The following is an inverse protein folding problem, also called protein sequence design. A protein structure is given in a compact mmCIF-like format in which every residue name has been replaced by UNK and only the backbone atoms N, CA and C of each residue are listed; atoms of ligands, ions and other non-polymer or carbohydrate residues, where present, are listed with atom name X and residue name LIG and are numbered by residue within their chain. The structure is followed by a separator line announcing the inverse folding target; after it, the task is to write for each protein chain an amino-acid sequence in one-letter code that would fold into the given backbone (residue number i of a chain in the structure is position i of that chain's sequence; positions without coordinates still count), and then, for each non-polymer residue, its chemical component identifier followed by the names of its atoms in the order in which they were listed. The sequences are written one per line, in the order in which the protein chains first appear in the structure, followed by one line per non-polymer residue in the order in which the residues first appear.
data_IF_993153841383
#
_entry.id   IF_993153841383
#
_cell.length_a   1.000
_cell.length_b   1.000
_cell.length_c   1.000
_cell.angle_alpha   90.00
_cell.angle_beta   90.00
_cell.angle_gamma   90.00
#
_symmetry.space_group_name_H-M   'P 1'
#
loop_
_entity.id
_entity.type
_entity.pdbx_description
1 polymer ?
#
# COMPACT_ATOMS: atom_id res chain seq x y z
N UNK A 1 23.25 29.66 -13.14
CA UNK A 1 23.33 29.29 -11.86
C UNK A 1 21.73 28.48 -11.41
N UNK A 2 21.51 27.75 -11.01
CA UNK A 2 19.99 27.49 -10.85
C UNK A 2 19.90 28.23 -9.50
N UNK A 3 19.10 28.96 -8.88
CA UNK A 3 19.03 29.63 -7.76
C UNK A 3 18.36 28.49 -6.59
N UNK A 4 17.59 27.14 -7.12
CA UNK A 4 17.35 26.19 -6.09
C UNK A 4 17.17 25.12 -6.53
N UNK A 5 17.70 23.93 -5.58
CA UNK A 5 17.75 22.54 -5.41
C UNK A 5 15.86 21.72 -5.11
N UNK A 6 15.50 21.19 -6.46
CA UNK A 6 14.35 20.90 -5.85
C UNK A 6 14.79 19.18 -5.69
N UNK A 7 14.43 18.69 -4.04
CA UNK A 7 14.39 18.00 -4.01
C UNK A 7 12.87 16.54 -3.70
N UNK A 8 13.24 15.80 -4.10
CA UNK A 8 11.93 14.99 -4.46
C UNK A 8 11.77 13.63 -3.79
N UNK A 9 10.91 14.09 -2.85
CA UNK A 9 10.81 13.46 -1.69
C UNK A 9 9.84 12.08 -1.64
N UNK A 10 9.29 11.93 -3.19
CA UNK A 10 7.83 10.88 -3.55
C UNK A 10 8.54 9.17 -2.85
N UNK A 11 7.47 9.02 -2.43
CA UNK A 11 8.19 7.67 -1.93
C UNK A 11 8.51 6.17 -3.12
N UNK A 12 9.19 5.78 -3.15
CA UNK A 12 8.74 4.31 -4.19
C UNK A 12 8.50 2.97 -3.21
N UNK A 13 7.70 2.18 -4.45
CA UNK A 13 7.70 0.98 -3.75
C UNK A 13 8.97 0.30 -2.97
N UNK A 14 10.07 0.39 -3.66
CA UNK A 14 11.18 -0.53 -3.46
C UNK A 14 11.76 0.22 -2.03
N UNK A 15 11.97 1.76 -2.11
CA UNK A 15 12.29 2.47 -1.13
C UNK A 15 11.52 2.02 0.57
N UNK A 16 10.00 2.49 0.24
CA UNK A 16 8.70 1.96 0.79
C UNK A 16 8.79 0.48 1.65
N UNK A 17 9.80 -0.81 0.63
CA UNK A 17 10.21 -1.57 1.41
C UNK A 17 10.87 -2.28 1.72
N UNK A 18 11.99 -1.46 1.79
CA UNK A 18 12.98 -0.82 2.57
C UNK A 18 13.03 -0.57 4.04
N UNK A 19 12.29 0.75 4.14
CA UNK A 19 11.47 1.17 5.37
C UNK A 19 11.12 0.33 5.88
N UNK A 20 9.90 -0.53 5.59
CA UNK A 20 9.57 -1.29 5.96
C UNK A 20 9.53 -2.71 6.63
N UNK A 21 11.00 -2.96 6.16
CA UNK A 21 11.80 -4.44 6.27
C UNK A 21 12.35 -4.16 8.04
N UNK A 22 12.82 -2.52 7.94
CA UNK A 22 13.48 -1.89 9.54
C UNK A 22 12.10 -2.17 10.46
N UNK A 23 11.12 -1.83 9.98
CA UNK A 23 9.67 -2.00 11.03
C UNK A 23 9.44 -3.63 11.27
N UNK A 24 9.57 -4.08 10.38
CA UNK A 24 9.44 -5.84 10.40
C UNK A 24 11.04 -6.13 11.64
N UNK A 25 11.28 -6.54 10.89
CA UNK A 25 13.06 -6.68 11.92
C UNK A 25 13.19 -6.18 13.46
N UNK A 26 12.94 -5.04 13.25
CA UNK A 26 13.15 -4.34 14.61
C UNK A 26 11.87 -4.64 15.73
N UNK A 27 11.05 -4.86 15.26
CA UNK A 27 9.92 -5.97 16.10
C UNK A 27 9.95 -7.00 16.45
N UNK A 28 10.14 -8.14 14.88
CA UNK A 28 10.43 -9.34 15.37
C UNK A 28 12.17 -10.05 15.86
N UNK A 29 12.71 -8.86 15.52
CA UNK A 29 14.33 -9.39 16.09
C UNK A 29 15.26 -8.00 16.49
N UNK A 30 14.75 -7.48 17.56
CA UNK A 30 14.60 -5.75 17.96
C UNK A 30 16.49 -5.65 18.49
N UNK A 31 17.27 -6.75 18.75
CA UNK A 31 18.98 -7.09 19.09
C UNK A 31 19.97 -6.79 17.80
N UNK A 32 18.82 -7.50 16.79
CA UNK A 32 19.90 -7.73 15.50
C UNK A 32 19.43 -6.03 14.67
N UNK A 33 17.80 -5.08 14.43
CA UNK A 33 18.07 -3.89 14.53
C UNK A 33 18.59 -3.06 15.34
N UNK A 34 19.00 -3.36 16.42
CA UNK A 34 19.94 -2.41 17.47
C UNK A 34 21.45 -2.86 17.08
N UNK A 35 22.31 -3.98 16.75
CA UNK A 35 23.55 -4.26 16.36
C UNK A 35 23.61 -3.81 14.90
N UNK A 36 22.84 -3.91 14.20
CA UNK A 36 22.88 -2.96 12.77
C UNK A 36 22.89 -1.33 12.64
N UNK A 37 22.12 -0.90 13.65
CA UNK A 37 21.91 0.94 13.92
C UNK A 37 23.64 0.91 14.69
N UNK A 38 24.24 0.38 15.40
CA UNK A 38 25.35 0.30 16.16
C UNK A 38 26.88 0.03 15.10
N UNK A 39 26.27 -0.66 14.23
CA UNK A 39 27.43 -1.07 13.04
C UNK A 39 27.49 0.24 11.96
N UNK A 40 26.58 0.77 11.46
CA UNK A 40 25.96 1.56 10.77
C UNK A 40 27.02 3.27 11.21
N UNK A 41 26.36 3.30 12.62
CA UNK A 41 26.91 4.33 13.45
C UNK A 41 28.95 4.34 13.37
N UNK A 42 29.30 3.08 13.96
CA UNK A 42 30.66 2.99 13.90
C UNK A 42 31.27 2.92 12.79
N UNK A 43 30.99 2.74 11.33
CA UNK A 43 31.25 2.83 9.92
C UNK A 43 31.10 4.15 9.77
N UNK A 44 30.29 4.84 10.37
CA UNK A 44 30.44 6.27 9.67
C UNK A 44 31.18 7.08 10.70
N UNK A 45 31.47 6.67 11.94
CA UNK A 45 32.73 7.69 12.71
C UNK A 45 34.07 7.23 11.82
N UNK A 46 34.39 5.51 11.71
CA UNK A 46 34.58 5.32 10.89
C UNK A 46 35.65 6.24 9.43
N UNK A 47 34.48 5.83 8.66
CA UNK A 47 34.49 7.01 7.64
C UNK A 47 34.93 8.53 8.26
N UNK A 48 34.26 9.32 8.64
CA UNK A 48 34.97 10.65 9.23
C UNK A 48 36.07 10.65 9.74
N UNK A 49 36.62 9.61 10.63
CA UNK A 49 37.78 9.89 10.93
C UNK A 49 39.13 9.47 10.21
N UNK A 50 38.87 8.64 8.64
CA UNK A 50 39.47 8.60 7.46
C UNK A 50 39.96 9.89 6.52
N UNK A 51 38.80 10.39 6.62
CA UNK A 51 38.78 11.67 5.92
C UNK A 51 39.46 12.73 6.79
N UNK A 52 39.17 12.69 8.17
CA UNK A 52 40.11 13.35 8.98
C UNK A 52 41.81 13.39 8.54
N UNK A 53 42.00 11.79 8.93
CA UNK A 53 43.77 11.50 8.57
C UNK A 53 43.97 11.74 7.43
N UNK A 54 43.18 12.01 6.36
CA UNK A 54 43.54 12.01 5.11
C UNK A 54 43.48 13.67 4.97
N UNK A 55 42.98 15.17 5.44
CA UNK A 55 42.74 16.10 5.54
C UNK A 55 44.29 16.27 6.50
N UNK A 56 44.73 15.61 7.36
CA UNK A 56 45.68 15.84 8.50
C UNK A 56 46.90 15.89 7.62
N UNK A 57 46.99 14.56 6.79
CA UNK A 57 47.68 14.25 5.71
C UNK A 57 48.44 15.41 5.02
N UNK A 58 47.17 16.16 3.79
CA UNK A 58 47.50 16.86 2.86
C UNK A 58 47.83 18.29 3.46
N UNK A 59 47.25 18.42 5.23
CA UNK A 59 47.74 19.54 5.64
C UNK A 59 48.81 19.70 6.20
N UNK A 60 49.74 18.54 6.72
CA UNK A 60 51.18 18.40 7.49
C UNK A 60 52.26 18.80 5.87
N UNK A 61 51.40 18.21 4.72
CA UNK A 61 52.33 18.22 3.58
C UNK A 61 52.37 19.45 3.07
N UNK A 62 51.14 20.50 2.62
CA UNK A 62 51.11 21.35 2.47
C UNK A 62 51.57 22.99 3.24
N UNK A 63 51.64 22.52 4.41
CA UNK A 63 52.29 23.42 5.40
C UNK A 63 54.16 23.49 5.68
N UNK A 64 54.60 21.93 5.20
CA UNK A 64 56.21 21.92 5.01
C UNK A 64 56.31 22.90 4.22
N UNK A 65 57.72 23.79 5.22
CA UNK A 65 58.59 24.19 4.09
C UNK A 65 60.00 23.94 4.58
N UNK A 66 60.74 23.26 3.57
CA UNK A 66 62.11 22.76 2.95
C UNK A 66 62.50 21.35 2.97
N UNK A 67 63.28 20.47 2.73
CA UNK A 67 62.72 19.23 2.14
C UNK A 67 62.29 18.15 3.53
N UNK A 68 61.03 17.84 2.71
CA UNK A 68 60.06 16.59 3.66
C UNK A 68 60.85 15.42 4.33
N UNK A 69 61.94 15.23 3.76
CA UNK A 69 62.76 14.39 4.18
C UNK A 69 63.48 14.72 5.80
N UNK A 70 63.57 15.74 5.72
CA UNK A 70 64.61 16.11 7.38
C UNK A 70 63.45 16.80 8.14
N UNK A 71 62.42 16.58 7.94
CA UNK A 71 61.18 17.00 9.35
C UNK A 71 61.12 15.51 10.24
N UNK A 72 61.51 15.40 11.19
CA UNK A 72 61.10 14.35 11.74
C UNK A 72 60.08 14.46 12.39
N UNK A 73 59.03 15.37 12.83
CA UNK A 73 57.98 15.54 13.24
C UNK A 73 56.79 15.32 12.42
N UNK A 74 57.05 15.92 10.82
CA UNK A 74 55.92 15.28 9.88
C UNK A 74 56.54 13.86 9.73
N UNK A 75 57.56 12.95 9.93
CA UNK A 75 58.01 11.83 9.44
C UNK A 75 57.14 11.05 10.80
N UNK A 76 56.95 11.08 11.16
CA UNK A 76 56.49 10.41 12.77
C UNK A 76 54.60 10.14 12.59
N UNK A 77 54.15 11.77 12.55
CA UNK A 77 52.96 12.29 12.17
C UNK A 77 52.26 11.45 10.64
N UNK A 78 53.14 11.23 9.95
CA UNK A 78 52.92 10.79 8.91
C UNK A 78 52.38 8.81 8.90
N UNK A 79 53.85 8.56 9.93
CA UNK A 79 53.63 6.67 10.17
C UNK A 79 52.62 6.58 10.88
N UNK A 80 52.61 7.28 12.25
CA UNK A 80 50.98 7.47 13.24
C UNK A 80 50.00 7.30 12.75
N UNK A 81 49.75 8.55 11.73
CA UNK A 81 48.04 8.48 11.22
C UNK A 81 48.12 7.34 9.66
N UNK A 82 49.05 6.82 9.12
CA UNK A 82 49.30 5.72 8.48
C UNK A 82 48.83 4.20 9.04
N UNK A 83 49.39 4.56 10.45
CA UNK A 83 48.87 3.10 11.32
C UNK A 83 47.69 2.90 11.70
N UNK A 84 47.15 4.30 12.06
CA UNK A 84 45.85 4.44 12.48
C UNK A 84 44.87 4.23 11.13
N UNK A 85 44.88 4.79 10.34
CA UNK A 85 44.41 4.24 9.00
C UNK A 85 44.35 2.83 8.80
N UNK A 86 45.83 2.61 8.67
CA UNK A 86 45.72 0.54 8.46
C UNK A 86 44.88 -0.17 9.58
N UNK A 87 44.61 0.74 10.76
CA UNK A 87 43.70 -0.11 11.78
C UNK A 87 42.32 -0.08 11.47
N UNK A 88 41.94 1.25 11.09
CA UNK A 88 40.45 1.50 10.54
C UNK A 88 40.02 1.09 9.59
N UNK A 89 40.69 0.68 8.70
CA UNK A 89 40.64 0.30 7.41
C UNK A 89 40.33 -1.46 7.62
N UNK A 90 41.54 -1.93 8.72
CA UNK A 90 41.10 -3.97 8.65
C UNK A 90 39.29 -3.45 9.49
N UNK A 91 39.07 -2.44 10.83
CA UNK A 91 37.99 -2.59 11.47
C UNK A 91 36.82 -2.47 10.35
N UNK A 92 37.00 -1.27 9.50
CA UNK A 92 35.90 -1.19 8.28
C UNK A 92 35.67 -2.53 7.36
N UNK A 93 36.48 -3.33 7.37
CA UNK A 93 36.40 -4.77 6.58
C UNK A 93 35.34 -5.83 7.11
N UNK A 94 35.76 -5.85 8.67
CA UNK A 94 35.40 -6.53 9.52
C UNK A 94 33.76 -5.83 9.44
N UNK A 95 33.42 -4.90 9.74
CA UNK A 95 32.09 -3.91 10.33
C UNK A 95 31.27 -4.41 8.60
N UNK A 96 31.62 -4.60 7.40
CA UNK A 96 31.41 -4.69 6.31
C UNK A 96 30.78 -5.97 6.10
N UNK A 97 31.56 -7.27 6.39
CA UNK A 97 31.30 -8.78 6.76
C UNK A 97 30.45 -9.11 7.47
N UNK A 98 30.34 -8.53 9.07
CA UNK A 98 28.88 -8.51 9.90
C UNK A 98 27.38 -7.72 9.08
N UNK A 99 28.00 -6.71 8.95
CA UNK A 99 26.77 -6.07 8.02
C UNK A 99 25.56 -6.59 6.85
N UNK A 100 27.07 -7.42 5.98
CA UNK A 100 26.28 -8.34 5.15
C UNK A 100 25.79 -9.95 5.65
N UNK A 101 26.37 -9.85 6.62
CA UNK A 101 25.53 -11.40 7.68
C UNK A 101 24.15 -10.60 8.01
N UNK A 102 24.47 -9.65 8.93
CA UNK A 102 23.11 -8.91 9.31
C UNK A 102 22.09 -8.89 7.99
N UNK A 103 22.35 -8.15 7.19
CA UNK A 103 21.36 -7.90 5.90
C UNK A 103 20.59 -9.27 5.18
N UNK A 104 21.81 -10.39 5.43
CA UNK A 104 21.32 -11.70 4.85
C UNK A 104 19.94 -11.68 5.84
N UNK A 105 20.21 -11.74 7.04
CA UNK A 105 18.95 -12.62 8.08
C UNK A 105 18.00 -11.15 7.83
N UNK A 106 18.10 -9.90 7.61
CA UNK A 106 17.13 -8.97 7.00
C UNK A 106 16.16 -9.71 5.92
N UNK A 107 17.38 -9.90 5.13
CA UNK A 107 16.21 -10.58 4.21
C UNK A 107 15.08 -11.31 3.74
N UNK A 108 15.25 -12.39 5.10
CA UNK A 108 14.65 -13.39 5.04
C UNK A 108 12.77 -12.91 5.58
N UNK A 109 12.51 -11.69 6.46
CA UNK A 109 11.26 -11.09 6.24
C UNK A 109 11.23 -10.05 5.25
N UNK A 110 12.30 -10.08 3.82
CA UNK A 110 11.58 -9.06 2.71
C UNK A 110 9.75 -9.27 2.24
N UNK A 111 9.70 -10.51 2.58
CA UNK A 111 7.85 -10.91 1.89
C UNK A 111 7.55 -10.03 2.64
N UNK A 112 7.23 -9.67 3.85
CA UNK A 112 6.36 -9.60 4.81
C UNK A 112 6.45 -7.56 4.22
N UNK A 113 7.64 -7.12 3.98
CA UNK A 113 7.71 -5.84 3.71
C UNK A 113 7.94 -5.34 2.43
N UNK A 114 7.62 -6.41 1.05
CA UNK A 114 6.75 -6.11 0.13
C UNK A 114 5.80 -6.07 -0.09
N UNK A 115 4.89 -7.04 0.45
CA UNK A 115 3.76 -7.32 0.34
C UNK A 115 3.11 -5.31 1.97
N UNK A 116 3.63 -5.16 3.01
CA UNK A 116 3.66 -3.87 3.23
C UNK A 116 3.47 -2.84 2.51
N UNK A 117 4.73 -2.75 1.51
CA UNK A 117 4.68 -1.47 0.44
C UNK A 117 3.33 -1.72 -0.70
N UNK A 118 3.38 -2.98 -1.38
CA UNK A 118 2.29 -3.45 -2.47
C UNK A 118 1.36 -2.86 -1.67
N UNK A 119 0.69 -2.62 -0.40
CA UNK A 119 -0.92 -2.42 0.46
C UNK A 119 -1.20 -1.09 0.23
N UNK A 120 0.22 -0.28 0.61
CA UNK A 120 0.54 0.95 0.83
C UNK A 120 -0.01 1.89 -0.71
N UNK A 121 0.93 1.17 -1.50
CA UNK A 121 0.53 1.90 -3.10
C UNK A 121 -0.60 1.27 -3.63
N UNK A 122 -1.63 0.43 -3.33
CA UNK A 122 -2.90 0.07 -3.51
C UNK A 122 -4.12 1.32 -2.81
N UNK A 123 -3.88 1.19 -1.44
CA UNK A 123 -4.71 2.47 -0.69
C UNK A 123 -3.94 3.76 -0.92
N UNK A 124 -3.25 4.56 -1.36
CA UNK A 124 -2.75 5.55 -1.47
C UNK A 124 -2.82 5.59 -3.10
N UNK A 125 -3.08 4.74 -3.98
CA UNK A 125 -3.41 4.99 -5.60
C UNK A 125 -5.11 5.63 -6.04
N UNK A 126 -5.66 5.36 -4.90
CA UNK A 126 -7.19 5.89 -4.94
C UNK A 126 -7.16 7.23 -4.68
N UNK A 127 -6.41 7.75 -4.53
CA UNK A 127 -6.66 9.27 -4.53
C UNK A 127 -6.63 9.76 -5.94
N UNK A 128 -6.20 8.75 -6.88
CA UNK A 128 -6.10 8.99 -8.77
C UNK A 128 -7.98 8.79 -8.93
N UNK A 129 -8.56 8.31 -8.30
CA UNK A 129 -10.56 7.83 -8.01
C UNK A 129 -11.20 9.53 -7.55
N UNK A 130 -10.63 9.83 -6.39
CA UNK A 130 -11.24 10.56 -5.61
C UNK A 130 -10.10 11.55 -4.76
N UNK A 131 -10.12 12.98 -4.85
CA UNK A 131 -9.30 13.54 -3.69
C UNK A 131 -9.85 13.41 -2.34
N UNK A 132 -10.77 13.44 -1.87
CA UNK A 132 -11.22 12.12 -1.02
C UNK A 132 -10.48 11.61 -0.28
N UNK A 133 -9.98 10.58 -1.07
CA UNK A 133 -9.79 9.72 -1.15
C UNK A 133 -8.15 9.28 -0.45
N UNK A 134 -7.63 10.04 0.53
CA UNK A 134 -6.18 10.30 0.90
C UNK A 134 -5.84 9.66 2.49
N UNK A 135 -4.99 9.07 2.11
CA UNK A 135 -4.24 8.12 3.08
C UNK A 135 -2.89 8.88 3.40
N UNK A 136 -2.45 9.07 4.49
CA UNK A 136 -0.93 9.48 4.94
C UNK A 136 -0.39 8.16 5.21
N UNK A 137 0.90 7.67 4.76
CA UNK A 137 1.87 7.21 5.27
C UNK A 137 2.14 6.84 6.76
N UNK A 138 1.83 8.08 7.57
CA UNK A 138 1.71 7.78 9.56
C UNK A 138 0.44 6.80 9.54
N UNK A 139 -0.67 7.16 9.19
CA UNK A 139 -2.10 6.25 9.04
C UNK A 139 -1.23 4.94 9.11
N UNK A 140 -1.02 4.71 7.56
CA UNK A 140 -0.72 3.12 7.23
C UNK A 140 0.45 2.51 7.98
N UNK A 141 1.42 3.49 8.70
CA UNK A 141 2.46 2.70 9.60
C UNK A 141 1.77 2.18 10.63
N UNK A 142 1.00 2.79 11.19
CA UNK A 142 0.50 2.62 12.55
C UNK A 142 -1.15 0.99 12.06
N UNK A 143 -1.24 0.93 11.06
CA UNK A 143 -2.04 -0.50 10.74
C UNK A 143 -0.96 -1.23 10.64
N UNK A 144 -0.42 -1.02 9.71
CA UNK A 144 1.46 -1.93 9.53
C UNK A 144 1.53 -2.42 11.08
N UNK A 145 1.99 -1.95 11.75
CA UNK A 145 2.15 -2.38 13.38
C UNK A 145 1.23 -3.27 14.28
N UNK A 146 0.06 -2.09 14.02
CA UNK A 146 -1.12 -3.57 14.83
C UNK A 146 -0.99 -4.77 13.77
N UNK A 147 -0.90 -4.68 12.67
CA UNK A 147 -0.51 -6.19 11.85
C UNK A 147 0.23 -6.78 12.59
N UNK A 148 1.65 -6.69 12.73
CA UNK A 148 2.84 -7.35 13.52
C UNK A 148 2.35 -7.39 14.70
N UNK A 149 1.59 -6.78 15.60
CA UNK A 149 1.30 -7.59 16.80
C UNK A 149 0.24 -8.26 16.97
N UNK A 150 -1.07 -8.08 16.24
CA UNK A 150 -2.36 -9.25 16.04
C UNK A 150 -2.09 -10.41 15.25
N UNK A 151 -0.91 -10.34 14.34
CA UNK A 151 -0.77 -11.44 13.88
C UNK A 151 -0.46 -12.57 14.74
N UNK A 152 -1.11 -13.72 14.46
CA UNK A 152 -0.94 -15.03 15.06
C UNK A 152 0.65 -15.93 15.04
N UNK A 153 1.56 -15.80 16.05
CA UNK A 153 2.44 -16.08 16.49
C UNK A 153 2.45 -17.56 16.04
N UNK A 154 3.77 -17.88 15.39
CA UNK A 154 4.69 -19.43 15.23
C UNK A 154 5.66 -19.36 14.94
N UNK A 155 6.36 -20.77 15.88
CA UNK A 155 7.81 -20.81 15.81
C UNK A 155 8.27 -21.39 14.83
N UNK A 156 7.45 -21.64 13.03
CA UNK A 156 8.05 -21.74 12.12
C UNK A 156 8.13 -20.33 11.37
N UNK A 157 9.36 -19.77 11.00
CA UNK A 157 9.40 -18.64 10.63
C UNK A 157 9.19 -18.56 8.95
N UNK A 158 9.01 -19.58 8.55
CA UNK A 158 7.96 -19.09 6.92
C UNK A 158 6.02 -18.85 7.47
N UNK A 159 5.69 -19.99 8.16
CA UNK A 159 4.54 -20.05 8.88
C UNK A 159 4.04 -18.65 9.52
N UNK A 160 5.01 -17.95 10.19
CA UNK A 160 5.40 -16.62 11.29
C UNK A 160 4.95 -15.52 9.94
N UNK A 161 5.65 -15.69 8.96
CA UNK A 161 5.69 -14.35 7.93
C UNK A 161 4.43 -14.71 7.45
N UNK A 162 3.61 -15.86 6.67
CA UNK A 162 2.62 -16.04 6.37
C UNK A 162 1.24 -15.62 7.17
N UNK A 163 1.09 -15.78 8.75
CA UNK A 163 0.12 -15.59 9.35
C UNK A 163 0.42 -13.42 9.39
N UNK A 164 1.56 -12.81 9.06
CA UNK A 164 1.47 -11.26 9.47
C UNK A 164 1.71 -10.96 7.86
N UNK A 165 1.83 -11.99 6.43
CA UNK A 165 1.21 -11.01 5.52
C UNK A 165 -0.43 -11.55 5.14
N UNK A 166 -0.95 -12.01 5.63
CA UNK A 166 -2.25 -12.31 5.98
C UNK A 166 -3.11 -11.37 6.62
N UNK A 167 -2.23 -11.00 7.78
CA UNK A 167 -2.96 -9.88 8.99
C UNK A 167 -2.92 -8.78 8.11
N UNK A 168 -1.87 -8.14 7.87
CA UNK A 168 -1.39 -6.62 7.43
C UNK A 168 -2.56 -6.65 5.56
N UNK A 169 -2.51 -7.48 4.88
CA UNK A 169 -3.48 -7.60 3.81
C UNK A 169 -4.97 -7.17 4.40
N UNK A 170 -5.31 -8.06 5.51
CA UNK A 170 -6.98 -7.91 6.54
C UNK A 170 -6.72 -6.76 6.72
N UNK A 171 -6.10 -6.05 7.74
CA UNK A 171 -6.31 -4.65 8.41
C UNK A 171 -5.88 -3.46 7.51
N UNK A 172 -5.31 -3.78 6.36
CA UNK A 172 -5.22 -2.86 5.14
C UNK A 172 -6.75 -2.70 4.64
N UNK A 173 -7.15 -3.74 3.98
CA UNK A 173 -8.47 -4.29 2.98
C UNK A 173 -9.55 -3.38 4.51
N UNK A 174 -9.51 -3.83 5.56
CA UNK A 174 -10.84 -3.12 6.46
C UNK A 174 -10.77 -1.61 6.88
N UNK A 175 -9.26 -1.64 6.96
CA UNK A 175 -9.04 -0.15 7.02
C UNK A 175 -9.60 0.58 6.29
N UNK A 176 -9.02 0.62 5.13
CA UNK A 176 -9.79 1.12 3.79
C UNK A 176 -11.54 0.84 3.43
N UNK A 177 -11.98 -0.11 3.24
CA UNK A 177 -12.97 -0.26 3.07
C UNK A 177 -14.27 0.73 4.21
N UNK A 178 -13.55 1.26 5.35
CA UNK A 178 -14.25 2.04 5.91
C UNK A 178 -14.53 3.59 5.57
N UNK A 179 -13.98 3.76 4.29
CA UNK A 179 -13.67 5.09 4.05
C UNK A 179 -14.53 4.83 2.63
N UNK A 180 -14.83 3.72 2.35
CA UNK A 180 -15.35 3.40 0.47
C UNK A 180 -16.45 3.43 0.41
N UNK A 181 -17.02 3.96 -0.43
CA UNK A 181 -18.53 4.05 -0.64
C UNK A 181 -18.82 2.32 -1.11
N UNK A 182 -20.32 1.73 -1.16
CA UNK A 182 -20.26 0.41 -1.63
C UNK A 182 -20.04 0.12 -3.28
N UNK A 183 -19.78 1.17 -3.80
CA UNK A 183 -19.95 0.35 -5.37
C UNK A 183 -17.99 0.76 -5.75
N UNK A 184 -17.39 1.42 -4.53
CA UNK A 184 -15.80 1.59 -4.73
C UNK A 184 -15.09 0.15 -4.07
N UNK A 185 -15.82 -0.44 -3.61
CA UNK A 185 -15.06 -1.70 -3.03
C UNK A 185 -14.95 -2.75 -3.52
N UNK A 186 -15.51 -2.70 -4.54
CA UNK A 186 -14.99 -3.96 -5.28
C UNK A 186 -14.15 -3.64 -6.31
N UNK A 187 -13.99 -2.44 -6.94
CA UNK A 187 -13.42 -1.97 -7.94
C UNK A 187 -11.59 -1.93 -6.82
N UNK A 188 -11.57 -1.15 -5.42
CA UNK A 188 -10.37 -1.60 -4.97
C UNK A 188 -9.99 -2.69 -4.21
N UNK A 189 -10.65 -3.60 -4.20
CA UNK A 189 -10.13 -4.86 -3.97
C UNK A 189 -9.57 -5.92 -4.97
N UNK A 190 -10.30 -5.89 -6.44
CA UNK A 190 -9.95 -5.75 -7.53
C UNK A 190 -8.31 -5.39 -7.71
N UNK A 191 -8.10 -4.41 -7.75
CA UNK A 191 -6.86 -3.22 -7.82
C UNK A 191 -5.76 -3.87 -6.84
N UNK A 192 -6.43 -4.09 -5.90
CA UNK A 192 -5.27 -4.63 -4.31
C UNK A 192 -5.15 -6.25 -4.86
N UNK A 193 -5.85 -6.89 -5.58
CA UNK A 193 -5.30 -8.42 -5.72
C UNK A 193 -4.96 -8.37 -7.20
N UNK A 194 -4.80 -7.36 -7.99
CA UNK A 194 -3.78 -7.45 -8.91
C UNK A 194 -2.60 -7.09 -8.66
N UNK A 195 -2.70 -5.74 -7.79
CA UNK A 195 -1.17 -5.63 -7.29
C UNK A 195 -0.33 -6.55 -6.98
N UNK A 196 -1.28 -7.34 -5.82
CA UNK A 196 -0.22 -8.22 -4.89
C UNK A 196 -0.23 -9.74 -6.21
N UNK A 197 -0.75 -10.35 -7.37
CA UNK A 197 -0.08 -10.76 -7.97
C UNK A 197 0.83 -10.25 -9.17
N UNK A 198 0.94 -9.01 -9.14
CA UNK A 198 1.79 -8.26 -10.29
C UNK A 198 3.49 -8.43 -9.02
N UNK A 199 3.20 -8.17 -7.92
CA UNK A 199 4.27 -8.52 -7.20
C UNK A 199 4.80 -9.70 -6.59
N UNK A 200 3.85 -10.55 -6.89
CA UNK A 200 4.42 -12.10 -6.94
C UNK A 200 4.87 -12.54 -8.40
N UNK A 201 4.79 -11.72 -9.40
CA UNK A 201 5.10 -12.29 -10.50
C UNK A 201 4.54 -13.16 -11.49
N UNK A 202 2.89 -13.46 -10.67
CA UNK A 202 1.69 -14.08 -11.64
C UNK A 202 0.94 -13.47 -12.42
N UNK A 203 0.97 -12.13 -12.11
CA UNK A 203 0.13 -11.18 -13.25
C UNK A 203 0.88 -11.01 -14.99
N UNK A 204 0.00 -11.46 -15.55
CA UNK A 204 0.22 -10.91 -16.77
C UNK A 204 -0.21 -9.64 -17.12
N UNK A 205 0.17 -8.29 -17.57
CA UNK A 205 0.00 -7.45 -17.40
C UNK A 205 -0.72 -7.32 -19.39
N UNK A 206 -0.31 -7.82 -20.11
CA UNK A 206 -1.14 -7.18 -21.27
C UNK A 206 -2.34 -8.04 -20.95
N UNK A 207 -2.41 -8.99 -20.43
CA UNK A 207 -3.79 -9.62 -20.01
C UNK A 207 -4.52 -8.76 -19.27
N UNK A 208 -3.96 -8.34 -18.27
CA UNK A 208 -4.76 -7.10 -17.84
C UNK A 208 -5.04 -5.63 -18.16
N UNK A 209 -4.15 -5.69 -19.08
CA UNK A 209 -4.81 -4.19 -20.28
C UNK A 209 -5.60 -4.71 -20.77
N UNK A 210 -5.72 -5.62 -21.61
CA UNK A 210 -6.80 -6.09 -21.95
C UNK A 210 -8.20 -6.27 -21.84
N UNK A 211 -8.17 -6.75 -20.29
CA UNK A 211 -9.63 -7.10 -19.13
C UNK A 211 -10.01 -5.38 -18.83
N UNK A 212 -9.43 -4.53 -19.32
CA UNK A 212 -9.99 -2.77 -19.32
C UNK A 212 -10.15 -2.22 -20.94
N UNK A 213 -9.32 -2.79 -21.65
CA UNK A 213 -9.47 -2.11 -22.92
C UNK A 213 -10.07 -2.88 -23.84
N UNK A 214 -9.90 -4.38 -23.79
CA UNK A 214 -10.85 -5.46 -25.19
C UNK A 214 -9.66 -5.07 -26.14
N UNK A 215 -10.19 -5.33 -27.32
CA UNK A 215 -9.52 -4.68 -28.75
C UNK A 215 -9.16 -3.40 -29.43
N UNK A 216 -8.23 -2.66 -28.78
CA UNK A 216 -8.67 -0.99 -29.46
C UNK A 216 -8.19 -0.86 -31.09
N UNK A 217 -7.79 -2.18 -31.69
CA UNK A 217 -7.51 -1.84 -32.67
C UNK A 217 -8.72 -1.78 -34.11
N UNK A 218 -8.38 -0.76 -35.41
CA UNK A 218 -9.27 -0.62 -36.18
C UNK A 218 -9.16 -1.02 -37.60
N UNK A 219 -8.41 -2.05 -37.69
CA UNK A 219 -8.12 -2.94 -38.78
C UNK A 219 -9.22 -4.08 -39.36
N UNK A 220 -9.04 -4.53 -40.50
CA UNK A 220 -10.31 -5.33 -41.08
C UNK A 220 -10.65 -6.67 -40.28
N UNK A 221 -11.05 -6.93 -39.01
CA UNK A 221 -11.48 -7.77 -38.42
C UNK A 221 -11.89 -9.02 -39.80
N UNK A 222 -12.18 -10.30 -38.84
CA UNK A 222 -12.52 -11.52 -39.47
C UNK A 222 -14.18 -11.12 -39.37
N UNK A 223 -14.94 -11.41 -40.28
CA UNK A 223 -16.63 -11.09 -40.60
C UNK A 223 -16.91 -12.15 -39.34
N UNK A 224 -18.00 -11.69 -38.46
CA UNK A 224 -18.36 -12.05 -37.72
C UNK A 224 -20.16 -13.10 -38.69
N UNK A 225 -19.43 -14.95 -38.17
CA UNK A 225 -20.39 -15.41 -38.66
C UNK A 225 -21.87 -15.66 -38.37
N UNK A 226 -22.82 -15.86 -39.24
CA UNK A 226 -24.54 -15.99 -38.85
C UNK A 226 -24.30 -16.60 -37.89
N UNK A 227 -24.06 -17.56 -37.52
CA UNK A 227 -24.28 -18.82 -36.31
C UNK A 227 -23.70 -18.48 -35.05
N UNK A 228 -23.14 -17.31 -34.95
CA UNK A 228 -22.83 -16.45 -33.70
C UNK A 228 -23.44 -15.33 -33.53
N UNK A 229 -24.92 -15.25 -33.95
CA UNK A 229 -25.40 -13.91 -34.20
C UNK A 229 -25.52 -13.48 -32.94
N UNK A 230 -26.03 -14.38 -31.72
CA UNK A 230 -26.10 -14.38 -30.12
C UNK A 230 -24.75 -13.56 -29.76
N UNK A 231 -23.73 -13.50 -30.05
CA UNK A 231 -22.46 -12.90 -29.67
C UNK A 231 -22.60 -11.53 -29.81
N UNK A 232 -22.23 -10.49 -28.96
CA UNK A 232 -21.90 -9.03 -29.38
C UNK A 232 -20.89 -8.55 -30.20
N UNK A 233 -21.05 -7.74 -31.18
CA UNK A 233 -20.35 -7.32 -32.36
C UNK A 233 -18.19 -6.89 -31.18
N UNK A 234 -19.00 -6.46 -30.59
CA UNK A 234 -17.14 -6.05 -29.41
C UNK A 234 -16.79 -7.44 -28.93
N UNK A 235 -17.68 -8.32 -28.52
CA UNK A 235 -17.51 -9.65 -27.92
C UNK A 235 -16.87 -10.25 -29.14
N UNK A 236 -16.78 -10.19 -30.36
CA UNK A 236 -16.11 -10.91 -31.23
C UNK A 236 -15.20 -9.81 -31.34
N UNK A 237 -14.86 -9.02 -31.82
CA UNK A 237 -13.95 -8.25 -32.05
C UNK A 237 -12.81 -8.81 -30.30
N UNK A 238 -12.85 -8.79 -29.55
CA UNK A 238 -12.37 -8.79 -28.64
C UNK A 238 -11.91 -10.45 -28.81
N UNK A 239 -12.51 -11.61 -28.90
CA UNK A 239 -12.17 -12.90 -29.28
C UNK A 239 -11.23 -13.46 -30.27
N UNK A 240 -10.91 -12.12 -31.41
CA UNK A 240 -10.63 -12.73 -32.09
C UNK A 240 -9.07 -11.85 -31.56
N UNK A 241 -8.84 -10.98 -30.74
CA UNK A 241 -7.54 -10.61 -30.12
C UNK A 241 -7.04 -11.22 -28.98
N UNK A 242 -8.06 -11.75 -28.65
CA UNK A 242 -7.56 -12.87 -27.37
C UNK A 242 -7.22 -14.10 -27.63
N UNK A 243 -7.17 -14.80 -28.88
CA UNK A 243 -6.61 -15.62 -29.77
C UNK A 243 -5.08 -15.71 -29.77
N UNK A 244 -4.87 -14.48 -29.97
CA UNK A 244 -3.66 -13.87 -30.06
C UNK A 244 -2.57 -13.16 -29.26
N UNK A 245 -3.19 -13.19 -27.81
CA UNK A 245 -2.99 -12.55 -26.43
C UNK A 245 -2.02 -13.09 -25.87
N UNK A 246 -2.26 -14.54 -25.77
CA UNK A 246 -1.97 -15.24 -24.96
C UNK A 246 -1.67 -16.77 -25.53
N UNK A 247 -0.60 -17.99 -25.67
CA UNK A 247 -0.92 -18.79 -26.27
C UNK A 247 -1.78 -20.45 -25.66
N UNK A 248 -2.64 -19.64 -24.24
CA UNK A 248 -3.34 -20.43 -23.53
C UNK A 248 -4.49 -20.39 -23.91
N UNK A 249 -5.00 -18.90 -25.23
CA UNK A 249 -6.27 -19.14 -26.01
C UNK A 249 -6.42 -19.57 -27.11
N UNK A 250 -4.89 -19.67 -27.47
CA UNK A 250 -4.89 -20.61 -29.10
C UNK A 250 -5.76 -21.72 -29.17
N UNK A 251 -6.81 -21.46 -30.37
CA UNK A 251 -8.00 -22.40 -30.89
C UNK A 251 -9.28 -21.70 -30.46
N UNK A 252 -9.00 -20.66 -29.57
CA UNK A 252 -10.88 -20.85 -29.00
C UNK A 252 -11.59 -20.18 -29.62
N UNK A 253 -11.35 -19.58 -30.84
CA UNK A 253 -12.29 -18.80 -32.08
C UNK A 253 -12.41 -20.58 -32.62
N UNK A 254 -11.67 -21.95 -32.98
CA UNK A 254 -12.48 -22.49 -33.46
C UNK A 254 -13.14 -23.72 -32.58
N UNK A 255 -12.73 -23.61 -31.44
CA UNK A 255 -13.67 -24.58 -30.57
C UNK A 255 -14.83 -23.79 -30.49
N UNK A 256 -15.12 -22.59 -30.14
CA UNK A 256 -16.38 -21.80 -30.43
C UNK A 256 -17.06 -21.78 -31.89
N UNK A 257 -16.39 -21.59 -32.65
CA UNK A 257 -17.21 -21.88 -34.45
C UNK A 257 -17.35 -23.06 -34.60
N UNK A 258 -16.75 -24.35 -33.82
CA UNK A 258 -17.25 -25.95 -34.18
C UNK A 258 -17.97 -26.27 -33.21
N UNK A 259 -18.08 -25.46 -31.88
CA UNK A 259 -19.21 -26.20 -30.63
C UNK A 259 -20.41 -24.63 -30.36
N UNK A 260 -20.66 -24.32 -31.39
CA UNK A 260 -21.12 -23.22 -31.22
C UNK A 260 -22.33 -23.12 -30.65
N UNK A 261 -23.68 -24.18 -30.55
CA UNK A 261 -24.32 -24.63 -29.66
C UNK A 261 -24.15 -24.14 -28.17
N UNK A 262 -22.66 -25.49 -28.03
CA UNK A 262 -22.59 -25.56 -26.63
C UNK A 262 -22.40 -24.71 -26.07
N UNK A 263 -21.45 -23.49 -26.76
CA UNK A 263 -21.27 -22.35 -26.48
C UNK A 263 -21.93 -21.24 -26.11
N UNK A 264 -23.09 -20.90 -27.15
CA UNK A 264 -24.34 -20.53 -27.02
C UNK A 264 -25.12 -21.12 -25.92
N UNK A 265 -25.75 -22.38 -25.41
CA UNK A 265 -26.09 -22.90 -24.28
C UNK A 265 -25.75 -22.23 -22.96
N UNK A 266 -23.96 -22.16 -22.76
CA UNK A 266 -23.17 -21.35 -21.75
C UNK A 266 -23.39 -20.37 -21.62
N UNK A 267 -23.67 -19.69 -22.73
CA UNK A 267 -24.07 -17.93 -22.68
C UNK A 267 -25.25 -17.14 -21.83
N UNK A 268 -26.23 -18.31 -22.65
CA UNK A 268 -27.33 -18.01 -22.16
C UNK A 268 -27.82 -18.23 -20.29
N UNK A 269 -27.02 -19.37 -19.68
CA UNK A 269 -27.07 -19.34 -18.47
C UNK A 269 -26.72 -17.99 -17.74
N UNK A 270 -27.83 -17.90 -16.46
CA UNK A 270 -28.13 -16.66 -15.49
C UNK A 270 -26.85 -16.43 -14.97
N UNK A 271 -25.60 -17.54 -14.97
CA UNK A 271 -24.86 -17.90 -13.78
C UNK A 271 -23.44 -18.48 -14.38
N UNK A 272 -23.29 -18.32 -15.60
CA UNK A 272 -22.42 -18.40 -16.46
C UNK A 272 -20.93 -19.06 -15.95
N UNK A 273 -20.33 -17.38 -14.72
CA UNK A 273 -19.02 -17.06 -14.33
C UNK A 273 -18.78 -18.38 -12.96
N UNK A 274 -19.90 -19.39 -12.64
CA UNK A 274 -20.25 -20.42 -11.81
C UNK A 274 -19.47 -21.70 -12.24
N UNK A 275 -20.24 -21.40 -13.49
CA UNK A 275 -20.54 -23.04 -14.81
C UNK A 275 -19.02 -23.28 -15.31
N UNK A 276 -18.55 -24.89 -15.46
CA UNK A 276 -17.27 -24.80 -16.50
C UNK A 276 -17.95 -24.35 -17.96
N UNK A 277 -16.57 -23.78 -18.46
CA UNK A 277 -16.45 -23.66 -20.10
C UNK A 277 -17.25 -24.91 -20.73
N UNK A 278 -17.32 -23.96 -21.63
CA UNK A 278 -17.95 -25.41 -23.09
C UNK A 278 -16.47 -26.20 -23.36
N UNK A 279 -16.51 -27.61 -23.66
CA UNK A 279 -15.46 -28.32 -23.90
C UNK A 279 -14.40 -28.44 -22.16
N UNK A 280 -14.14 -29.52 -21.60
CA UNK A 280 -13.24 -29.63 -20.67
C UNK A 280 -11.54 -29.27 -21.09
N UNK A 281 -11.32 -29.25 -21.87
CA UNK A 281 -10.07 -28.65 -22.01
C UNK A 281 -9.52 -27.29 -21.60
N UNK A 282 -10.80 -26.17 -21.80
CA UNK A 282 -10.75 -25.20 -21.26
C UNK A 282 -10.51 -24.60 -19.87
N UNK A 283 -11.33 -25.58 -19.31
CA UNK A 283 -11.62 -25.53 -17.83
C UNK A 283 -9.92 -25.88 -17.03
N UNK A 284 -8.83 -26.86 -18.09
CA UNK A 284 -8.09 -27.51 -17.24
C UNK A 284 -6.77 -26.47 -17.89
N UNK A 285 -7.02 -25.83 -19.14
CA UNK A 285 -5.91 -25.21 -19.75
C UNK A 285 -5.70 -23.62 -19.57
N UNK A 286 -7.02 -23.17 -19.08
CA UNK A 286 -6.87 -21.58 -18.47
C UNK A 286 -7.06 -21.62 -17.32
N UNK A 287 -6.14 -20.16 -16.87
CA UNK A 287 -5.82 -19.72 -15.15
C UNK A 287 -7.03 -19.23 -14.85
N UNK A 288 -7.52 -18.82 -14.12
CA UNK A 288 -9.10 -18.38 -13.58
C UNK A 288 -8.93 -16.90 -13.61
N UNK A 289 -8.10 -16.33 -14.10
CA UNK A 289 -7.83 -14.80 -14.59
C UNK A 289 -7.81 -14.96 -16.18
N UNK A 290 -7.81 -15.86 -16.31
CA UNK A 290 -7.75 -15.93 -17.85
C UNK A 290 -9.46 -16.40 -18.52
N UNK A 291 -9.88 -17.66 -17.34
CA UNK A 291 -11.60 -17.86 -17.41
C UNK A 291 -12.31 -16.43 -17.38
N UNK A 292 -11.96 -15.21 -16.38
CA UNK A 292 -12.41 -14.19 -16.23
C UNK A 292 -12.03 -13.23 -17.72
N UNK A 293 -11.38 -13.26 -18.36
CA UNK A 293 -11.14 -12.67 -20.07
C UNK A 293 -12.54 -12.81 -20.71
N UNK A 294 -12.49 -14.71 -20.56
CA UNK A 294 -13.60 -14.88 -21.28
C UNK A 294 -15.11 -14.53 -20.90
N UNK A 295 -15.04 -14.66 -19.92
CA UNK A 295 -16.24 -14.05 -19.32
C UNK A 295 -16.65 -12.29 -19.62
N UNK A 296 -15.50 -11.94 -19.57
CA UNK A 296 -16.17 -9.92 -19.83
C UNK A 296 -16.19 -10.15 -21.16
N UNK A 297 -15.45 -10.89 -22.21
CA UNK A 297 -15.30 -11.12 -23.49
C UNK A 297 -17.21 -11.69 -24.01
N UNK A 298 -18.08 -12.23 -23.04
CA UNK A 298 -18.63 -13.06 -23.81
C UNK A 298 -20.26 -12.11 -22.85
N UNK A 299 -19.69 -11.88 -22.11
CA UNK A 299 -21.05 -11.24 -20.86
C UNK A 299 -20.72 -10.21 -19.84
N UNK A 300 -20.54 -8.86 -20.36
CA UNK A 300 -20.15 -7.93 -19.49
C UNK A 300 -20.36 -7.72 -17.95
N UNK A 301 -21.80 -7.84 -18.28
CA UNK A 301 -22.71 -8.00 -16.88
C UNK A 301 -22.66 -8.72 -16.37
N UNK A 302 -22.08 -9.88 -16.48
CA UNK A 302 -21.58 -11.18 -15.32
C UNK A 302 -20.01 -10.41 -14.81
N UNK A 303 -19.43 -9.73 -15.20
CA UNK A 303 -18.02 -9.38 -14.91
C UNK A 303 -18.40 -9.24 -13.08
N UNK A 304 -18.94 -8.08 -12.51
CA UNK A 304 -18.81 -8.12 -11.25
C UNK A 304 -18.76 -9.28 -10.47
N UNK A 305 -19.89 -9.96 -10.75
CA UNK A 305 -20.30 -11.51 -10.36
C UNK A 305 -18.89 -12.75 -10.23
N UNK A 306 -18.23 -12.52 -11.24
CA UNK A 306 -17.12 -13.22 -11.46
C UNK A 306 -15.83 -12.23 -11.22
N UNK A 307 -15.36 -11.13 -11.07
CA UNK A 307 -14.56 -10.66 -9.93
C UNK A 307 -14.79 -11.27 -8.79
N UNK A 308 -15.71 -10.84 -7.92
CA UNK A 308 -15.67 -12.06 -6.46
C UNK A 308 -15.53 -12.91 -6.57
N UNK A 309 -16.05 -13.86 -7.86
CA UNK A 309 -15.62 -15.51 -7.28
C UNK A 309 -14.32 -15.55 -7.62
N UNK A 310 -13.15 -14.84 -8.28
CA UNK A 310 -12.19 -14.39 -8.88
C UNK A 310 -11.30 -14.17 -7.51
N UNK A 311 -11.66 -12.61 -6.72
CA UNK A 311 -10.94 -12.37 -5.86
C UNK A 311 -11.64 -13.46 -4.76
N UNK A 312 -12.31 -14.24 -4.07
CA UNK A 312 -13.09 -15.47 -3.10
C UNK A 312 -11.73 -16.36 -3.72
N UNK A 313 -11.89 -16.96 -4.96
CA UNK A 313 -10.96 -17.79 -4.44
C UNK A 313 -8.85 -17.52 -4.92
N UNK A 314 -8.66 -16.42 -4.80
CA UNK A 314 -7.55 -16.01 -4.87
C UNK A 314 -7.16 -15.42 -3.41
N UNK A 315 -8.12 -14.60 -2.50
CA UNK A 315 -7.39 -14.36 -1.06
C UNK A 315 -8.56 -15.28 -0.42
N UNK A 316 -9.78 -14.60 -0.26
CA UNK A 316 -10.89 -15.36 0.40
C UNK A 316 -12.16 -14.78 0.42
N UNK A 317 -13.57 -15.61 1.02
CA UNK A 317 -14.28 -14.76 1.01
C UNK A 317 -14.60 -13.24 1.59
N UNK A 318 -13.32 -13.33 2.64
CA UNK A 318 -13.76 -11.87 3.73
C UNK A 318 -13.75 -10.69 2.57
N UNK A 319 -12.70 -10.93 1.42
CA UNK A 319 -12.34 -9.64 0.77
C UNK A 319 -13.26 -9.19 -0.88
N UNK A 320 -14.32 -9.76 -0.42
CA UNK A 320 -16.18 -9.75 -1.47
C UNK A 320 -16.75 -9.46 -0.37
N UNK A 321 -17.08 -9.43 0.54
CA UNK A 321 -17.98 -9.07 1.66
C UNK A 321 -17.76 -7.89 2.13
N UNK A 322 -18.80 -6.86 2.15
CA UNK A 322 -19.01 -5.72 2.57
C UNK A 322 -18.96 -5.89 4.10
N UNK A 323 -17.78 -5.44 4.84
CA UNK A 323 -17.67 -4.91 6.23
C UNK A 323 -18.45 -4.15 6.78
N UNK A 324 -19.52 -4.49 8.01
CA UNK A 324 -20.14 -4.21 8.64
C UNK A 324 -19.68 -2.73 8.97
N UNK A 325 -20.45 -1.57 9.41
CA UNK A 325 -19.60 -0.30 9.71
C UNK A 325 -19.95 -0.84 11.16
N UNK A 326 -18.92 -0.54 12.44
CA UNK A 326 -18.99 -0.49 13.08
C UNK A 326 -18.35 0.19 14.43
N UNK A 327 -19.17 1.21 14.74
CA UNK A 327 -18.57 3.02 15.46
C UNK A 327 -17.49 2.45 16.53
N UNK A 328 -17.43 1.79 17.48
CA UNK A 328 -16.68 0.60 18.73
C UNK A 328 -14.67 0.59 17.85
N UNK A 329 -15.23 -0.47 16.87
CA UNK A 329 -13.91 -0.86 16.18
C UNK A 329 -13.09 0.66 15.82
N UNK A 330 -13.85 1.48 14.99
CA UNK A 330 -13.05 2.72 14.17
C UNK A 330 -12.81 3.43 15.66
N UNK A 331 -13.37 3.78 16.70
CA UNK A 331 -13.43 4.45 17.63
C UNK A 331 -11.57 3.60 18.62
N UNK A 332 -11.25 2.36 18.38
CA UNK A 332 -10.22 1.73 19.17
C UNK A 332 -9.53 1.37 18.19
N UNK A 333 -9.11 1.67 17.01
CA UNK A 333 -8.12 2.08 15.52
C UNK A 333 -7.93 3.62 15.80
N UNK A 334 -8.95 4.44 16.46
CA UNK A 334 -8.55 6.21 16.34
C UNK A 334 -7.32 6.33 17.66
N UNK A 335 -6.76 7.90 17.66
CA UNK A 335 -6.14 8.69 18.52
C UNK A 335 -6.90 9.69 19.04
N UNK A 336 -6.52 10.66 19.76
CA UNK A 336 -6.49 11.71 20.30
C UNK A 336 -6.56 12.68 19.45
N UNK A 337 -4.99 12.32 18.40
CA UNK A 337 -4.31 13.23 17.68
C UNK A 337 -5.09 12.93 16.37
N UNK A 338 -5.60 12.01 15.42
CA UNK A 338 -6.16 11.93 14.30
C UNK A 338 -7.75 11.95 14.64
N UNK A 339 -8.18 12.98 14.14
CA UNK A 339 -9.92 13.29 14.01
C UNK A 339 -10.37 12.18 13.01
N UNK A 340 -11.82 11.80 13.49
CA UNK A 340 -12.52 11.08 12.53
C UNK A 340 -13.30 11.34 11.84
N UNK A 341 -12.97 11.50 10.56
CA UNK A 341 -14.35 11.76 9.24
C UNK A 341 -14.74 11.16 8.82
N UNK A 342 -16.10 11.24 9.01
CA UNK A 342 -17.44 10.68 8.55
C UNK A 342 -17.98 11.27 7.30
N UNK A 343 -18.42 10.48 6.26
CA UNK A 343 -18.38 10.87 4.40
C UNK A 343 -19.83 9.99 4.81
N UNK A 344 -20.83 10.63 4.41
CA UNK A 344 -22.23 10.74 4.61
C UNK A 344 -22.42 10.18 3.23
N UNK A 345 -23.51 9.41 2.82
CA UNK A 345 -24.57 9.64 1.26
C UNK A 345 -26.02 10.05 2.28
N UNK A 346 -26.34 11.06 0.83
CA UNK A 346 -27.67 11.48 1.12
C UNK A 346 -28.49 10.67 2.47
N UNK A 347 -29.48 11.61 2.77
CA UNK A 347 -30.48 10.93 3.76
C UNK A 347 -29.14 9.84 5.24
N UNK A 348 -28.51 9.55 5.02
CA UNK A 348 -27.51 8.68 6.57
C UNK A 348 -27.09 9.76 7.33
N UNK A 349 -27.79 9.62 8.76
CA UNK A 349 -27.04 10.00 10.08
C UNK A 349 -26.68 9.48 11.26
N UNK A 350 -25.18 9.51 11.08
CA UNK A 350 -24.40 8.66 12.08
C UNK A 350 -24.73 9.24 14.08
N UNK A 351 -25.50 10.42 13.82
CA UNK A 351 -25.30 11.48 14.92
C UNK A 351 -26.19 10.58 16.17
N UNK A 352 -27.20 9.76 16.38
CA UNK A 352 -27.50 8.83 17.30
C UNK A 352 -26.19 7.48 17.70
N UNK A 353 -26.28 7.14 16.72
CA UNK A 353 -25.12 5.88 17.25
C UNK A 353 -23.77 6.28 17.83
N UNK A 354 -23.42 7.66 16.91
CA UNK A 354 -22.03 8.33 17.87
C UNK A 354 -22.37 8.16 19.31
N UNK A 355 -23.39 9.45 19.66
CA UNK A 355 -24.18 9.52 20.81
C UNK A 355 -24.33 8.23 21.70
N UNK A 356 -25.10 7.45 21.26
CA UNK A 356 -24.75 5.84 22.47
C UNK A 356 -23.49 5.77 22.26
N UNK A 357 -22.75 5.70 21.47
CA UNK A 357 -20.90 5.24 21.89
C UNK A 357 -20.52 6.02 22.82
N UNK A 358 -20.59 7.61 22.34
CA UNK A 358 -20.59 8.63 23.41
C UNK A 358 -20.35 8.11 24.99
N UNK A 359 -21.78 7.78 24.83
CA UNK A 359 -22.03 7.94 26.28
C UNK A 359 -21.92 6.48 27.31
N UNK A 360 -21.73 5.48 26.15
CA UNK A 360 -21.22 4.09 26.74
C UNK A 360 -19.86 4.22 27.01
N UNK A 361 -18.94 5.22 26.66
CA UNK A 361 -17.53 5.71 27.14
C UNK A 361 -17.61 6.65 28.20
N UNK A 362 -18.82 6.90 28.62
CA UNK A 362 -18.56 7.73 29.71
C UNK A 362 -18.59 9.48 29.25
N UNK A 363 -18.79 9.66 27.84
CA UNK A 363 -18.67 10.65 27.73
C UNK A 363 -20.36 11.38 27.23
N UNK A 364 -20.98 12.06 28.64
CA UNK A 364 -22.19 12.47 28.33
C UNK A 364 -22.01 14.20 28.76
N UNK A 365 -23.27 15.16 28.82
CA UNK A 365 -23.37 16.26 29.30
C UNK A 365 -22.01 17.43 28.60
N UNK A 366 -21.11 17.33 29.64
CA UNK A 366 -20.65 18.56 29.36
C UNK A 366 -19.07 17.86 28.58
N UNK A 367 -18.88 16.79 29.03
CA UNK A 367 -18.20 15.79 28.25
C UNK A 367 -17.92 15.49 26.49
N UNK A 368 -19.26 16.02 26.14
CA UNK A 368 -19.60 15.61 24.54
C UNK A 368 -20.31 17.24 24.39
N UNK A 369 -19.88 17.53 22.98
CA UNK A 369 -20.40 18.96 22.74
C UNK A 369 -20.28 18.56 20.96
N UNK A 370 -22.00 19.25 20.55
CA UNK A 370 -22.74 18.54 19.35
C UNK A 370 -22.32 20.12 18.84
N UNK A 371 -22.07 20.37 17.42
CA UNK A 371 -22.39 21.70 16.57
C UNK A 371 -22.63 21.25 15.30
N UNK A 372 -24.18 21.51 14.44
CA UNK A 372 -23.99 22.00 13.13
C UNK A 372 -23.69 22.91 12.47
N UNK A 373 -22.62 23.13 11.70
CA UNK A 373 -21.83 24.20 11.27
C UNK A 373 -22.96 24.82 10.08
N UNK A 374 -22.85 25.72 10.44
CA UNK A 374 -23.69 26.44 9.41
C UNK A 374 -23.00 28.36 9.08
N UNK A 375 -23.35 29.43 8.88
CA UNK A 375 -22.59 30.50 7.95
C UNK A 375 -22.71 31.27 9.80
N UNK A 376 -21.51 31.85 10.26
CA UNK A 376 -21.26 32.53 11.22
C UNK A 376 -20.49 31.20 12.49
N UNK A 377 -20.47 30.19 12.72
CA UNK A 377 -20.22 29.20 13.51
C UNK A 377 -18.69 28.76 14.09
N UNK A 378 -17.81 29.28 12.57
CA UNK A 378 -16.26 28.85 12.52
C UNK A 378 -16.34 29.10 14.16
N UNK A 379 -16.17 30.27 14.41
CA UNK A 379 -15.54 30.90 15.98
C UNK A 379 -16.13 29.95 17.05
N UNK A 380 -17.14 29.72 17.05
CA UNK A 380 -17.79 28.61 18.16
C UNK A 380 -17.47 27.22 17.77
N UNK A 381 -17.06 26.75 16.49
CA UNK A 381 -16.42 25.65 16.67
C UNK A 381 -15.10 25.33 16.73
N UNK A 382 -14.04 26.50 16.72
CA UNK A 382 -13.17 26.50 17.34
C UNK A 382 -12.92 26.20 18.98
N UNK A 383 -13.40 27.42 19.83
CA UNK A 383 -13.84 27.14 21.05
C UNK A 383 -13.86 25.79 21.46
N UNK A 384 -14.90 25.30 20.65
CA UNK A 384 -15.40 23.68 21.08
C UNK A 384 -13.88 22.74 21.00
N UNK A 385 -13.33 22.98 20.03
CA UNK A 385 -11.89 21.94 19.64
C UNK A 385 -11.21 22.34 20.82
N UNK A 386 -10.19 23.39 20.78
CA UNK A 386 -9.59 24.05 21.90
C UNK A 386 -10.39 23.70 23.43
N UNK A 387 -11.17 23.91 23.91
CA UNK A 387 -11.94 23.11 25.22
C UNK A 387 -11.39 21.58 25.17
N UNK A 388 -11.80 21.17 24.08
CA UNK A 388 -11.57 19.63 24.04
C UNK A 388 -10.45 18.67 23.90
N UNK A 389 -9.36 19.47 23.23
CA UNK A 389 -7.72 19.77 23.02
C UNK A 389 -7.10 19.29 25.00
N UNK A 390 -8.05 20.63 25.34
CA UNK A 390 -7.11 20.80 27.07
C UNK A 390 -7.85 19.88 28.03
N UNK A 391 -9.02 18.96 27.82
CA UNK A 391 -10.07 18.73 28.59
C UNK A 391 -10.36 17.48 28.35
N UNK A 392 -9.75 16.62 27.66
CA UNK A 392 -10.38 15.65 26.67
C UNK A 392 -11.95 15.48 26.83
N UNK A 393 -12.38 15.78 25.62
CA UNK A 393 -13.96 15.86 25.34
C UNK A 393 -14.14 15.65 24.36
N UNK A 394 -15.17 14.83 23.82
CA UNK A 394 -15.85 14.45 22.31
C UNK A 394 -16.05 15.74 21.60
N UNK A 395 -16.05 16.31 20.33
CA UNK A 395 -16.91 17.15 19.56
C UNK A 395 -17.07 16.42 18.74
N UNK A 396 -18.01 16.56 18.19
CA UNK A 396 -19.30 16.32 16.56
C UNK A 396 -19.83 17.57 16.14
N UNK A 397 -18.84 17.57 14.74
CA UNK A 397 -19.49 18.76 14.45
C UNK A 397 -20.08 18.01 12.76
N UNK A 398 -21.60 18.84 12.67
CA UNK A 398 -22.10 18.38 11.43
C UNK A 398 -22.10 19.59 10.19
N UNK A 399 -22.37 18.64 9.07
CA UNK A 399 -22.08 19.97 8.06
C UNK A 399 -20.87 20.82 7.89
N UNK A 400 -19.63 20.35 8.40
CA UNK A 400 -18.92 20.93 7.91
C UNK A 400 -18.22 21.39 6.36
N UNK A 401 -19.13 20.55 4.96
CA UNK A 401 -19.15 20.74 3.89
C UNK A 401 -19.43 22.17 3.49
N UNK A 402 -20.34 22.39 4.59
CA UNK A 402 -21.01 24.12 4.71
C UNK A 402 -19.86 25.15 4.41
N UNK A 403 -19.09 24.82 5.31
CA UNK A 403 -17.47 25.88 5.78
C UNK A 403 -16.91 25.71 4.85
N UNK A 404 -16.26 25.41 4.05
CA UNK A 404 -15.26 24.91 3.13
C UNK A 404 -14.11 25.98 3.19
N UNK A 405 -14.31 27.06 3.38
CA UNK A 405 -13.34 28.35 3.80
C UNK A 405 -12.44 27.98 5.10
N UNK A 406 -13.48 27.38 5.99
CA UNK A 406 -12.88 27.59 7.48
C UNK A 406 -12.31 26.04 7.60
N UNK A 407 -12.19 25.08 6.62
CA UNK A 407 -11.82 23.68 6.66
C UNK A 407 -10.28 23.72 6.62
N UNK A 408 -9.20 25.05 5.79
CA UNK A 408 -8.02 25.17 5.85
C UNK A 408 -7.13 25.60 7.38
N UNK A 409 -8.47 26.34 7.81
CA UNK A 409 -7.87 26.65 9.26
C UNK A 409 -8.67 26.06 10.40
N UNK A 410 -9.52 24.84 10.36
CA UNK A 410 -9.40 23.88 11.36
C UNK A 410 -8.31 22.43 10.96
N UNK A 411 -7.96 22.27 9.81
CA UNK A 411 -6.50 21.94 9.88
C UNK A 411 -5.49 22.19 10.53
N UNK A 412 -5.46 23.80 9.93
CA UNK A 412 -3.89 23.75 11.06
C UNK A 412 -4.17 24.12 12.72
N UNK A 413 -5.11 24.08 12.71
CA UNK A 413 -5.82 24.38 14.27
C UNK A 413 -5.40 22.79 15.17
N UNK A 414 -5.92 21.64 14.25
CA UNK A 414 -5.79 20.06 14.33
C UNK A 414 -3.98 19.38 14.53
N UNK A 415 -3.31 20.33 13.31
CA UNK A 415 -2.18 19.98 13.41
C UNK A 415 -1.03 20.80 14.76
N UNK A 416 -1.51 22.34 14.41
CA UNK A 416 -0.73 23.11 16.10
C UNK A 416 -1.10 22.68 16.92
N UNK A 417 -2.30 21.62 17.24
CA UNK A 417 -2.12 21.14 18.71
C UNK A 417 -1.58 19.44 19.17
N UNK A 418 -1.14 19.05 17.87
CA UNK A 418 0.05 18.04 17.61
C UNK A 418 1.34 18.50 18.11
N UNK A 419 2.19 19.36 17.92
CA UNK A 419 3.42 20.43 18.47
C UNK A 419 3.82 20.86 19.62
N UNK A 420 2.40 20.94 20.49
CA UNK A 420 2.60 21.26 21.73
C UNK A 420 2.73 19.93 22.92
N UNK A 421 2.36 19.14 22.28
CA UNK A 421 1.99 18.01 23.18
C UNK A 421 3.02 16.54 23.23
N UNK A 422 3.87 16.82 22.08
CA UNK A 422 5.33 16.10 21.98
C UNK A 422 6.63 17.12 22.27
#
# INVERSE_FOLDING_TARGET
MGKTVVINYAVTMSGLAEQLLGHVVGFELPELEKERQEIVQNMSDCHQMMKHLEDVILHELAVSKGSILDNQDLIQTLQTTKAKATEITITLEEAKKTAAQIEKSRQEYYSVAKRGSIMYFAMSSLRNISSMLEYSLASYLAIFQAALREARPDRILENRLKNVIEKITQLSYDYVCLGLFEKEKLMYTFHMTTMIMDGEGSLDREELEFFFMGNPALDQLREKPARLAWLPDSGWKDLQRLEELNASFRGILESILTAAEAWKTWYDLENLESMPLPEEKWNNKLSPFQKLLLIRVFRVDRVPTALKNFIARRLNEHYVQSPSLQYSKILAQSSAHCPILLILSPGADPQSDIYKLAAARGFVGNNFRFLALGQGMAPLAQKHIEKGCQRGCWVLLQNCHLLASWLKSLAKLLEGGRAEAS
#
